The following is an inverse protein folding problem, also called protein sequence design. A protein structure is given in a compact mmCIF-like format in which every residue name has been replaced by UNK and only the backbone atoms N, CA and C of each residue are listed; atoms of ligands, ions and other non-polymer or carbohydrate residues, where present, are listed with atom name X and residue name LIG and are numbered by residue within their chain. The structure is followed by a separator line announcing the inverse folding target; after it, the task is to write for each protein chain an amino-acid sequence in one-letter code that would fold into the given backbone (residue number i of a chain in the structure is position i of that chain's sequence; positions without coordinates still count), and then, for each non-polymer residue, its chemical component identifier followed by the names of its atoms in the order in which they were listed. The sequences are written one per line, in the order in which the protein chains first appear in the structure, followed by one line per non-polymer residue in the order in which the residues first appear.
data_IF_327278229547
#
_entry.id   IF_327278229547
#
_cell.length_a   1.000
_cell.length_b   1.000
_cell.length_c   1.000
_cell.angle_alpha   90.00
_cell.angle_beta   90.00
_cell.angle_gamma   90.00
#
_symmetry.space_group_name_H-M   'P 1'
#
loop_
_entity.id
_entity.type
_entity.pdbx_description
1 polymer ?
#
# COMPACT_ATOMS: atom_id res chain seq x y z
N UNK A 1 -10.47 1.85 -1.97
CA UNK A 1 -10.34 0.79 -1.82
C UNK A 1 -8.88 0.44 -2.25
N UNK A 2 -8.00 0.32 -0.93
CA UNK A 2 -6.36 0.62 -1.24
C UNK A 2 -6.05 -1.18 -1.52
N UNK A 3 -5.05 -1.83 -2.52
CA UNK A 3 -4.66 -3.45 -2.09
C UNK A 3 -3.58 -2.76 -2.02
N UNK A 4 -3.27 -3.23 -1.18
CA UNK A 4 -1.84 -3.31 0.26
C UNK A 4 -1.28 -5.16 0.12
N UNK A 5 0.15 -4.62 -0.89
CA UNK A 5 0.77 -6.13 -0.48
C UNK A 5 2.18 -5.65 1.12
N UNK A 6 2.05 -6.55 1.44
CA UNK A 6 2.88 -6.62 2.73
C UNK A 6 2.72 -7.97 3.83
N UNK A 7 3.27 -8.79 3.81
CA UNK A 7 3.50 -10.07 4.12
C UNK A 7 2.78 -9.99 5.83
N UNK A 8 3.58 -8.51 6.02
CA UNK A 8 3.02 -9.03 7.88
C UNK A 8 2.49 -7.97 8.87
N UNK A 9 1.87 -7.48 7.82
CA UNK A 9 0.31 -6.70 8.05
C UNK A 9 0.78 -5.03 8.06
N UNK A 10 2.08 -4.88 8.27
CA UNK A 10 2.79 -3.51 8.32
C UNK A 10 2.08 -2.30 7.57
N UNK A 11 1.93 -2.60 6.33
CA UNK A 11 1.14 -1.94 5.49
C UNK A 11 -0.54 -1.72 5.99
N UNK A 12 -0.78 -2.77 6.23
CA UNK A 12 -2.29 -2.47 6.43
C UNK A 12 -2.68 -1.45 8.23
N UNK A 13 -1.84 -1.70 8.74
CA UNK A 13 -1.18 -1.01 10.38
C UNK A 13 -1.74 0.52 9.98
N UNK A 14 -0.75 0.89 8.68
CA UNK A 14 -0.86 2.59 8.69
C UNK A 14 -1.53 3.22 7.66
N UNK A 15 -2.33 2.27 6.20
CA UNK A 15 -3.21 2.15 5.75
C UNK A 15 -4.71 2.40 6.76
N UNK A 16 -5.05 1.89 7.55
CA UNK A 16 -6.44 1.71 8.32
C UNK A 16 -5.89 2.99 9.51
N UNK A 17 -4.83 3.45 9.26
CA UNK A 17 -4.84 5.29 10.20
C UNK A 17 -5.89 5.61 9.40
N UNK A 18 -5.93 5.85 8.47
CA UNK A 18 -6.85 6.84 7.47
C UNK A 18 -7.74 7.20 7.52
N UNK A 19 -8.69 8.24 8.15
CA UNK A 19 -9.65 8.32 8.11
C UNK A 19 -10.58 8.26 6.58
N UNK A 20 -10.10 8.64 6.03
CA UNK A 20 -10.62 8.72 4.15
C UNK A 20 -10.22 7.72 3.71
N UNK A 21 -9.66 6.44 4.55
CA UNK A 21 -9.67 4.73 3.57
C UNK A 21 -11.17 4.67 4.17
N UNK A 22 -12.04 4.11 3.19
CA UNK A 22 -13.17 2.92 3.37
C UNK A 22 -13.13 1.37 3.90
N UNK A 23 -12.15 0.96 2.26
CA UNK A 23 -11.63 -0.30 2.45
C UNK A 23 -10.36 -0.81 2.53
N UNK A 24 -9.86 -1.73 3.14
CA UNK A 24 -8.35 -2.08 2.14
C UNK A 24 -8.40 -3.13 2.35
N UNK A 25 -7.99 -3.86 0.86
CA UNK A 25 -7.92 -5.64 0.40
C UNK A 25 -6.44 -5.71 0.44
N UNK A 26 -6.19 -7.31 0.90
CA UNK A 26 -5.30 -7.45 1.16
C UNK A 26 -4.85 -8.91 0.64
N UNK A 27 -4.47 -9.19 -0.43
CA UNK A 27 -4.32 -10.50 -1.17
C UNK A 27 -2.98 -11.17 -0.45
N UNK A 28 -2.98 -12.49 0.28
CA UNK A 28 -1.53 -12.86 0.67
C UNK A 28 -1.56 -14.35 0.22
N UNK A 29 -0.52 -15.25 -0.23
CA UNK A 29 -0.67 -16.19 -0.83
C UNK A 29 -0.63 -17.33 0.38
N UNK A 30 -0.08 -17.11 1.41
CA UNK A 30 0.52 -18.45 2.52
C UNK A 30 -0.48 -17.51 3.76
N UNK A 31 -0.95 -18.10 4.10
CA UNK A 31 -2.15 -18.00 5.56
C UNK A 31 -0.70 -18.15 7.05
N UNK A 32 -0.15 -19.35 6.54
CA UNK A 32 1.13 -19.10 7.61
C UNK A 32 1.60 -18.05 7.90
N UNK A 33 2.11 -17.34 6.91
CA UNK A 33 2.76 -16.39 6.80
C UNK A 33 1.92 -15.22 7.45
N UNK A 34 0.84 -15.19 7.65
CA UNK A 34 0.14 -14.05 8.34
C UNK A 34 -0.39 -15.02 9.77
N UNK A 35 -0.47 -15.78 10.13
CA UNK A 35 -0.55 -16.46 11.63
C UNK A 35 0.63 -16.23 12.40
N UNK A 36 1.81 -16.74 11.54
CA UNK A 36 3.45 -16.48 12.32
C UNK A 36 3.69 -14.78 12.60
N UNK A 37 3.20 -14.17 11.75
CA UNK A 37 2.93 -12.67 11.92
C UNK A 37 2.46 -12.27 13.01
N UNK A 38 0.98 -12.44 13.40
CA UNK A 38 0.26 -12.25 14.65
C UNK A 38 0.84 -12.63 15.70
N UNK A 39 1.79 -14.07 15.81
CA UNK A 39 2.92 -14.49 16.71
C UNK A 39 3.77 -13.73 17.30
N UNK A 40 4.97 -13.69 16.56
CA UNK A 40 5.94 -13.18 15.88
C UNK A 40 6.10 -11.70 16.36
N UNK A 41 5.22 -11.19 14.89
CA UNK A 41 5.47 -9.51 15.14
C UNK A 41 4.07 -8.87 15.14
N UNK A 42 3.54 -8.81 16.78
CA UNK A 42 1.59 -8.33 17.07
C UNK A 42 1.80 -7.01 16.80
N UNK A 43 2.92 -6.40 16.76
CA UNK A 43 3.12 -4.92 16.73
C UNK A 43 2.68 -4.41 14.95
N UNK A 44 3.33 -5.29 14.37
CA UNK A 44 2.98 -5.35 12.67
C UNK A 44 1.49 -5.74 12.09
N UNK A 45 1.23 -6.74 12.75
CA UNK A 45 0.30 -7.18 12.77
C UNK A 45 -1.19 -7.18 13.87
N UNK A 46 -1.19 -5.96 13.92
CA UNK A 46 -2.14 -5.07 14.51
C UNK A 46 -3.33 -4.63 13.34
N UNK A 47 -2.69 -4.24 12.28
CA UNK A 47 -3.60 -4.44 11.01
C UNK A 47 -4.84 -5.26 10.97
N UNK A 48 -4.40 -6.36 11.01
CA UNK A 48 -5.31 -7.47 10.51
C UNK A 48 -6.02 -7.41 11.50
N UNK A 49 -6.38 -7.09 12.09
CA UNK A 49 -7.58 -6.72 13.61
C UNK A 49 -8.67 -5.67 13.18
N UNK A 50 -8.29 -5.21 11.53
CA UNK A 50 -9.00 -3.92 11.57
C UNK A 50 -10.07 -4.43 10.89
N UNK A 51 -11.18 -3.77 10.84
CA UNK A 51 -12.98 -3.70 10.59
C UNK A 51 -12.91 -3.21 9.01
N UNK A 52 -11.93 -2.36 8.99
CA UNK A 52 -11.66 -1.68 7.31
C UNK A 52 -11.10 -3.29 6.68
N UNK A 53 -10.27 -3.91 6.74
CA UNK A 53 -9.84 -5.20 5.77
C UNK A 53 -10.56 -6.28 5.35
N UNK A 54 -10.41 -6.38 4.13
CA UNK A 54 -10.85 -7.55 3.46
C UNK A 54 -9.58 -8.18 3.39
N UNK A 55 -9.43 -9.71 3.82
CA UNK A 55 -8.66 -10.16 4.03
C UNK A 55 -8.58 -11.45 2.23
N UNK A 56 -7.82 -11.55 1.53
CA UNK A 56 -7.72 -12.78 0.55
C UNK A 56 -6.63 -13.40 0.70
N UNK A 57 -6.76 -14.93 0.79
CA UNK A 57 -6.07 -16.24 0.69
C UNK A 57 -5.32 -16.71 -0.20
N UNK A 58 -4.59 -15.89 -1.44
CA UNK A 58 -4.81 -16.28 -2.57
C UNK A 58 -3.61 -15.78 -3.90
N UNK A 59 -3.12 -16.30 -4.86
CA UNK A 59 -1.97 -15.40 -5.76
C UNK A 59 -2.59 -14.64 -6.46
N UNK A 60 -1.76 -13.02 -5.63
CA UNK A 60 -2.03 -12.22 -5.85
C UNK A 60 -2.04 -11.62 -7.16
N UNK A 61 -1.40 -12.03 -7.93
CA UNK A 61 -1.24 -11.95 -9.45
C UNK A 61 -2.58 -12.46 -10.47
N UNK A 62 -2.80 -13.30 -10.08
CA UNK A 62 -4.62 -13.85 -10.58
C UNK A 62 -5.95 -13.08 -9.98
N UNK A 63 -5.91 -12.54 -8.94
CA UNK A 63 -6.20 -11.56 -8.04
C UNK A 63 -6.38 -10.37 -8.73
N UNK A 64 -5.39 -9.99 -9.07
CA UNK A 64 -5.10 -9.05 -10.20
C UNK A 64 -5.63 -9.28 -11.34
N UNK A 65 -5.78 -10.04 -12.03
CA UNK A 65 -6.60 -10.24 -13.41
C UNK A 65 -8.04 -10.05 -13.34
N UNK A 66 -8.83 -11.10 -12.19
CA UNK A 66 -9.81 -10.76 -12.18
C UNK A 66 -10.15 -10.03 -11.95
N UNK A 67 -9.65 -8.67 -11.42
CA UNK A 67 -9.84 -7.49 -10.97
C UNK A 67 -9.82 -6.49 -10.89
N UNK A 68 -8.65 -6.20 -12.28
CA UNK A 68 -8.19 -4.94 -12.55
C UNK A 68 -9.23 -3.99 -13.45
N UNK A 69 -10.38 -4.64 -14.04
CA UNK A 69 -11.07 -3.84 -14.36
C UNK A 69 -12.25 -3.32 -14.16
N UNK A 70 -11.86 -3.29 -12.56
CA UNK A 70 -12.99 -2.91 -11.58
C UNK A 70 -12.32 -1.22 -10.80
N UNK A 71 -11.55 -1.48 -11.70
CA UNK A 71 -11.10 0.45 -10.74
C UNK A 71 -10.34 1.18 -11.92
N UNK A 72 -10.85 2.55 -11.79
CA UNK A 72 -10.63 3.22 -12.61
C UNK A 72 -9.31 4.42 -12.21
N UNK A 73 -9.08 4.32 -11.29
CA UNK A 73 -7.51 4.54 -11.69
C UNK A 73 -6.65 3.65 -11.15
N UNK A 74 -5.66 3.93 -11.76
CA UNK A 74 -4.66 2.75 -11.12
C UNK A 74 -3.08 3.50 -10.75
N UNK A 75 -2.22 3.29 -9.76
CA UNK A 75 -1.01 4.21 -10.06
C UNK A 75 -0.05 2.74 -9.23
N UNK A 76 1.49 3.58 -8.98
CA UNK A 76 2.48 2.66 -8.77
C UNK A 76 3.38 3.53 -7.72
N UNK A 77 3.61 3.33 -6.63
CA UNK A 77 5.23 3.87 -5.84
C UNK A 77 5.64 3.01 -5.17
N UNK A 78 6.87 3.41 -5.02
CA UNK A 78 8.21 2.41 -4.31
C UNK A 78 8.64 3.17 -3.17
N UNK A 79 9.44 2.34 -2.18
CA UNK A 79 9.73 2.85 -0.92
C UNK A 79 11.39 1.91 -1.01
N UNK A 80 11.97 2.32 -0.41
CA UNK A 80 13.35 2.16 -0.27
C UNK A 80 13.52 1.35 1.69
N UNK A 81 13.72 0.11 1.13
CA UNK A 81 13.75 -0.79 2.26
C UNK A 81 14.83 -1.96 2.32
N UNK A 82 16.35 -1.46 3.06
CA UNK A 82 17.38 -2.41 2.72
C UNK A 82 17.33 -3.71 3.07
N UNK A 83 16.50 -4.15 3.99
CA UNK A 83 16.53 -5.88 3.88
C UNK A 83 15.34 -6.53 2.62
N UNK A 84 14.58 -5.92 1.72
CA UNK A 84 14.11 -6.17 0.44
C UNK A 84 15.03 -6.75 -0.70
N UNK A 85 14.69 -7.52 -1.22
CA UNK A 85 15.77 -7.28 -2.64
C UNK A 85 15.91 -6.17 -3.36
N UNK A 86 16.78 -5.95 -4.03
CA UNK A 86 17.50 -4.76 -4.15
C UNK A 86 17.04 -3.27 -3.34
N UNK A 87 17.02 -3.40 -2.58
CA UNK A 87 16.86 -2.62 -1.43
C UNK A 87 15.92 -1.51 -1.32
N UNK A 88 14.61 -2.12 -2.65
CA UNK A 88 13.49 -1.10 -2.48
C UNK A 88 11.79 -1.98 -3.07
N UNK A 89 11.11 -1.84 -2.69
CA UNK A 89 9.60 -2.34 -3.10
C UNK A 89 8.74 -1.75 -3.77
N UNK A 90 7.95 -2.21 -4.33
CA UNK A 90 6.64 -1.37 -5.17
C UNK A 90 5.27 -1.49 -4.67
N UNK A 91 4.53 -0.63 -4.66
CA UNK A 91 3.25 -0.45 -4.07
C UNK A 91 1.93 -0.27 -5.75
N UNK A 92 1.26 -1.12 -5.47
CA UNK A 92 -0.03 -0.98 -6.88
C UNK A 92 -0.96 -0.47 -5.81
N UNK A 93 -1.56 0.77 -6.51
CA UNK A 93 -2.48 1.67 -5.72
C UNK A 93 -3.85 1.60 -6.37
N UNK A 94 -4.89 1.07 -6.08
CA UNK A 94 -6.47 1.43 -6.94
C UNK A 94 -7.27 1.92 -6.46
N UNK A 95 -8.01 3.16 -7.57
CA UNK A 95 -9.07 3.37 -7.16
C UNK A 95 -10.31 3.17 -7.66
N UNK A 96 -11.90 3.17 -7.36
CA UNK A 96 -12.86 3.24 -8.24
C UNK A 96 -13.52 4.31 -8.25
N UNK A 97 -12.47 5.35 -7.91
CA UNK A 97 -12.67 6.86 -7.93
C UNK A 97 -12.25 7.72 -8.97
N UNK A 98 -12.66 8.08 -10.08
CA UNK A 98 -12.39 8.32 -11.30
C UNK A 98 -11.46 9.97 -10.69
N UNK A 99 -11.98 10.26 -9.82
CA UNK A 99 -11.24 11.83 -9.65
C UNK A 99 -10.07 11.22 -8.54
N UNK A 100 -9.45 10.55 -8.15
CA UNK A 100 -8.37 9.84 -7.68
C UNK A 100 -7.29 10.42 -8.14
N UNK A 101 -6.60 11.09 -7.64
CA UNK A 101 -4.88 11.89 -8.02
C UNK A 101 -4.07 11.21 -6.39
N UNK A 102 -3.30 9.76 -7.00
CA UNK A 102 -2.16 9.40 -5.94
C UNK A 102 -1.20 10.12 -6.18
N UNK A 103 -0.84 11.36 -6.91
CA UNK A 103 0.38 11.25 -6.99
C UNK A 103 0.38 12.77 -5.79
N UNK A 104 -0.75 13.65 -5.73
CA UNK A 104 -1.29 14.46 -4.67
C UNK A 104 -1.76 13.83 -3.63
N UNK A 105 -1.06 13.79 -2.29
CA UNK A 105 -1.98 13.70 -1.11
C UNK A 105 -3.29 14.29 -1.04
N UNK A 106 -4.44 13.64 -0.76
CA UNK A 106 -5.54 15.01 -0.39
C UNK A 106 -5.79 15.45 0.45
N UNK A 107 -4.73 14.80 1.67
CA UNK A 107 -4.32 15.55 2.82
C UNK A 107 -2.98 16.07 3.35
N UNK A 108 -2.43 16.91 2.90
CA UNK A 108 -0.98 17.32 3.16
C UNK A 108 -0.83 16.96 4.95
N UNK A 109 -0.12 16.16 5.21
CA UNK A 109 0.51 16.01 6.81
C UNK A 109 1.17 17.40 7.09
N UNK A 110 0.46 18.31 8.12
CA UNK A 110 1.69 18.95 8.69
C UNK A 110 2.64 18.35 9.20
N UNK A 111 3.92 19.04 9.19
CA UNK A 111 5.17 18.35 10.83
C UNK A 111 4.15 18.16 12.11
N UNK A 112 3.84 18.99 12.58
CA UNK A 112 3.10 18.22 14.22
C UNK A 112 2.27 17.19 14.32
N UNK A 113 1.46 16.73 13.02
CA UNK A 113 0.48 15.65 12.86
C UNK A 113 1.62 14.02 12.37
N UNK A 114 3.29 14.31 11.40
CA UNK A 114 3.93 13.41 11.71
C UNK A 114 4.43 12.88 12.58
N UNK A 115 4.61 14.38 13.65
CA UNK A 115 5.01 14.13 15.01
C UNK A 115 4.25 13.13 16.06
N UNK A 116 2.91 13.60 16.08
CA UNK A 116 1.94 12.85 16.66
C UNK A 116 1.83 11.39 16.36
N UNK A 117 1.75 10.86 15.03
CA UNK A 117 1.97 9.71 14.33
C UNK A 117 3.22 9.00 14.58
N UNK A 118 4.11 9.45 15.15
CA UNK A 118 5.46 9.08 14.86
C UNK A 118 5.70 8.41 13.82
N UNK A 119 5.73 9.06 13.00
CA UNK A 119 5.94 8.62 11.42
C UNK A 119 7.47 8.56 11.30
N UNK A 120 7.99 7.48 10.90
CA UNK A 120 9.53 7.83 11.20
C UNK A 120 10.37 7.59 9.33
N UNK A 121 9.17 7.51 8.39
CA UNK A 121 9.80 7.35 7.12
C UNK A 121 8.68 8.34 6.11
N UNK A 122 7.28 8.25 6.40
CA UNK A 122 6.28 9.09 5.67
C UNK A 122 6.18 10.26 6.40
N UNK A 123 6.16 11.09 4.93
CA UNK A 123 5.37 12.47 5.05
C UNK A 123 4.75 12.76 3.97
N UNK A 124 4.48 14.01 3.84
CA UNK A 124 4.11 14.76 2.26
C UNK A 124 4.63 14.68 1.13
N UNK A 125 5.81 14.95 1.56
CA UNK A 125 6.76 15.11 0.46
C UNK A 125 7.60 13.58 -0.46
N UNK A 126 7.59 12.73 0.86
CA UNK A 126 7.71 11.77 0.44
C UNK A 126 6.90 11.11 -0.32
N UNK A 127 5.86 11.16 0.53
CA UNK A 127 4.70 10.55 -0.37
C UNK A 127 4.60 11.12 -2.20
N UNK A 128 4.65 11.96 -2.49
CA UNK A 128 5.49 12.40 -3.78
C UNK A 128 6.30 11.86 -4.33
N UNK A 129 7.51 12.07 -3.73
CA UNK A 129 8.25 11.61 -4.23
C UNK A 129 8.08 9.97 -4.35
N UNK A 130 7.68 9.11 -4.04
CA UNK A 130 7.67 7.52 -3.70
C UNK A 130 6.56 7.31 -5.80
N UNK A 131 6.34 8.41 -6.22
CA UNK A 131 5.29 8.26 -7.29
C UNK A 131 6.72 8.36 -8.04
N UNK A 132 7.60 8.98 -8.21
CA UNK A 132 8.56 9.70 -9.26
C UNK A 132 9.95 8.47 -9.56
N UNK A 133 9.24 7.60 -10.99
CA UNK A 133 9.90 6.62 -10.67
C UNK A 133 11.46 6.80 -11.71
N UNK A 134 12.16 5.85 -11.52
CA UNK A 134 13.40 5.84 -12.73
C UNK A 134 13.12 5.57 -14.29
N UNK A 135 13.34 6.17 -14.93
CA UNK A 135 12.94 6.95 -16.11
C UNK A 135 12.86 5.37 -17.47
N UNK A 136 13.05 4.95 -16.88
CA UNK A 136 12.96 3.27 -17.51
C UNK A 136 11.41 2.79 -16.65
N UNK A 137 11.39 2.64 -15.64
CA UNK A 137 10.02 1.88 -15.25
C UNK A 137 8.83 2.82 -15.33
N UNK A 138 9.23 4.13 -15.75
CA UNK A 138 7.79 5.09 -15.73
C UNK A 138 7.63 4.73 -17.18
N UNK A 139 8.69 4.91 -18.71
CA UNK A 139 8.19 4.33 -19.78
C UNK A 139 7.50 2.94 -20.08
N UNK A 140 7.97 1.89 -19.07
CA UNK A 140 7.65 0.71 -19.40
C UNK A 140 5.89 0.70 -18.62
N UNK A 141 5.82 1.32 -17.64
CA UNK A 141 4.13 1.87 -16.87
C UNK A 141 3.67 2.72 -18.26
N UNK A 142 4.15 3.88 -18.36
CA UNK A 142 3.18 4.57 -19.44
C UNK A 142 2.77 3.88 -20.72
N UNK A 143 3.41 2.75 -21.06
CA UNK A 143 3.03 1.85 -22.13
C UNK A 143 2.17 1.18 -21.66
N UNK A 144 1.43 1.19 -20.27
CA UNK A 144 0.90 -0.12 -20.16
C UNK A 144 -0.86 0.13 -19.62
N UNK A 145 -0.70 1.70 -20.20
CA UNK A 145 -2.01 2.52 -19.82
C UNK A 145 -2.68 3.15 -20.94
#
# INVERSE_FOLDING_TARGET
MLIAWGRAGGVLREAVKHSSVESVVQCEIDENVIQVSKKFLPVTAVGYSSSKLTLYVDDGSEFMKQNWSAFDVVGYAYCTIPTYPSGQIGFVLCSKNPSTKFLEPMQQLMQKLVEQMQLKYYNSDVHWAAFVLPEFARKALSDLC
#
